data_IF_674264962746
#
_entry.id   IF_674264962746
#
_cell.length_a   1.000
_cell.length_b   1.000
_cell.length_c   1.000
_cell.angle_alpha   90.00
_cell.angle_beta   90.00
_cell.angle_gamma   90.00
#
_symmetry.space_group_name_H-M   'P 1'
#
loop_
_entity.id
_entity.type
_entity.pdbx_description
1 polymer ?
#
# COMPACT_ATOMS: atom_id res chain seq x y z
N UNK A 1 -14.02 -6.88 8.19
CA UNK A 1 -14.47 -6.49 7.23
C UNK A 1 -13.31 -5.99 6.38
N UNK A 2 -13.13 -6.60 4.98
CA UNK A 2 -12.47 -7.02 3.48
C UNK A 2 -12.33 -4.87 3.13
N UNK A 3 -11.18 -4.84 4.20
CA UNK A 3 -10.82 -3.47 3.69
C UNK A 3 -10.39 -2.85 2.37
N UNK A 4 -10.61 -2.59 1.31
CA UNK A 4 -9.80 -2.03 0.80
C UNK A 4 -9.31 -0.81 0.28
N UNK A 5 -8.50 -0.42 0.07
CA UNK A 5 -8.04 1.19 -0.12
C UNK A 5 -8.37 1.35 -1.97
N UNK A 6 -8.83 2.49 -1.80
CA UNK A 6 -9.29 3.46 -3.02
C UNK A 6 -8.05 4.44 -3.25
N UNK A 7 -8.25 4.44 -4.57
CA UNK A 7 -7.18 5.46 -5.30
C UNK A 7 -7.89 6.28 -6.69
N UNK A 8 -8.17 7.50 -6.81
CA UNK A 8 -8.95 8.03 -7.89
C UNK A 8 -7.83 7.70 -9.21
N UNK A 9 -7.88 7.54 -10.14
CA UNK A 9 -7.05 7.70 -11.48
C UNK A 9 -7.59 8.34 -12.22
N UNK A 10 -6.55 9.02 -13.24
CA UNK A 10 -7.43 10.21 -13.99
C UNK A 10 -8.07 9.38 -14.88
N UNK A 11 -8.55 10.22 -15.93
CA UNK A 11 -10.00 9.83 -17.05
C UNK A 11 -11.03 8.95 -16.37
N UNK A 12 -11.55 9.07 -15.24
CA UNK A 12 -12.47 8.51 -14.78
C UNK A 12 -12.33 7.36 -14.22
N UNK A 13 -11.08 7.02 -13.85
CA UNK A 13 -10.89 5.08 -13.38
C UNK A 13 -10.80 5.17 -11.73
N UNK A 14 -10.67 4.43 -11.39
CA UNK A 14 -10.37 4.19 -10.01
C UNK A 14 -9.48 2.77 -9.83
N UNK A 15 -8.23 3.31 -8.66
CA UNK A 15 -7.69 1.89 -8.21
C UNK A 15 -8.56 1.39 -7.06
N UNK A 16 -8.87 -0.03 -7.12
CA UNK A 16 -8.72 -0.56 -5.83
C UNK A 16 -8.10 -1.79 -5.10
N UNK A 17 -7.55 -1.99 -4.40
CA UNK A 17 -6.90 -3.07 -3.77
C UNK A 17 -7.16 -3.50 -2.41
N UNK A 18 -7.62 -4.96 -2.91
CA UNK A 18 -7.80 -5.80 -0.72
C UNK A 18 -6.83 -5.36 -0.63
N UNK A 19 -6.89 -5.52 1.23
CA UNK A 19 -6.04 -5.35 1.83
C UNK A 19 -4.85 -6.74 2.31
N UNK A 20 -6.01 -7.80 2.46
CA UNK A 20 -5.64 -9.07 2.47
C UNK A 20 -5.47 -9.72 1.89
N UNK A 21 -5.20 -9.23 -0.15
CA UNK A 21 -4.51 -10.12 -1.24
C UNK A 21 -3.77 -9.50 -1.96
N UNK A 22 -3.75 -8.15 -1.59
CA UNK A 22 -2.93 -7.42 -2.68
C UNK A 22 -3.07 -7.64 -4.04
N UNK A 23 -4.23 -8.06 -4.79
CA UNK A 23 -5.18 -7.77 -5.69
C UNK A 23 -5.36 -5.78 -6.22
N UNK A 24 -4.86 -5.52 -6.78
CA UNK A 24 -5.85 -4.56 -7.66
C UNK A 24 -6.52 -4.93 -8.76
N UNK A 25 -7.69 -3.91 -8.47
CA UNK A 25 -8.33 -3.88 -9.52
C UNK A 25 -8.63 -2.32 -10.13
N UNK A 26 -8.58 -2.20 -11.53
CA UNK A 26 -8.83 -0.68 -11.67
C UNK A 26 -10.15 -1.11 -12.50
N UNK A 27 -10.89 -0.27 -12.11
CA UNK A 27 -12.28 0.23 -12.25
C UNK A 27 -12.26 1.51 -13.42
N UNK A 28 -13.88 1.52 -14.13
CA UNK A 28 -14.03 2.73 -14.76
C UNK A 28 -14.70 2.95 -13.65
N UNK A 29 -15.16 4.43 -13.54
CA UNK A 29 -16.26 4.68 -12.42
C UNK A 29 -17.56 5.22 -12.74
N UNK A 30 -17.34 5.57 -14.65
CA UNK A 30 -18.45 5.88 -14.78
C UNK A 30 -19.72 4.66 -15.70
N UNK A 31 -18.83 3.69 -15.75
CA UNK A 31 -19.73 2.54 -16.04
C UNK A 31 -19.33 1.39 -15.13
N UNK A 32 -18.83 1.60 -14.15
CA UNK A 32 -18.33 0.28 -12.73
C UNK A 32 -17.63 -1.20 -13.73
N UNK A 33 -17.14 -0.82 -14.68
CA UNK A 33 -16.74 -1.88 -15.86
C UNK A 33 -15.63 -2.17 -15.56
N UNK A 34 -14.59 -3.15 -15.10
CA UNK A 34 -13.58 -3.89 -14.58
C UNK A 34 -12.32 -3.86 -15.61
N UNK A 35 -11.88 -2.77 -15.98
CA UNK A 35 -10.37 -2.19 -16.94
C UNK A 35 -9.41 -3.34 -16.76
N UNK A 36 -8.86 -3.60 -15.07
CA UNK A 36 -7.70 -4.41 -15.13
C UNK A 36 -7.67 -5.36 -13.73
N UNK A 37 -7.58 -6.29 -13.65
CA UNK A 37 -7.00 -7.05 -12.18
C UNK A 37 -5.42 -7.57 -12.24
N UNK A 38 -4.47 -7.01 -10.98
CA UNK A 38 -3.26 -7.52 -11.12
C UNK A 38 -2.95 -8.02 -9.64
N UNK A 39 -2.69 -9.03 -9.66
CA UNK A 39 -1.85 -9.29 -8.62
C UNK A 39 -0.58 -8.52 -8.40
N UNK A 40 -0.53 -8.13 -7.24
CA UNK A 40 0.35 -7.15 -7.00
C UNK A 40 1.88 -8.25 -6.32
N UNK A 41 2.55 -8.57 -7.61
CA UNK A 41 3.20 -9.84 -7.08
C UNK A 41 4.70 -10.04 -7.03
N UNK A 42 5.19 -8.59 -6.11
CA UNK A 42 6.26 -8.66 -5.98
C UNK A 42 7.19 -9.16 -4.81
N UNK A 43 8.46 -9.54 -4.71
CA UNK A 43 8.86 -10.02 -4.12
C UNK A 43 8.73 -9.64 -2.54
N UNK A 44 8.09 -8.10 -1.91
CA UNK A 44 7.55 -7.99 -1.29
C UNK A 44 5.75 -8.10 -0.42
N UNK A 45 5.32 -8.22 -1.24
CA UNK A 45 3.75 -9.20 -1.40
C UNK A 45 3.58 -10.27 -1.06
N UNK A 46 4.89 -10.80 -1.69
CA UNK A 46 4.80 -12.50 -1.44
C UNK A 46 5.48 -12.95 -0.14
N UNK A 47 6.37 -12.26 0.60
CA UNK A 47 6.90 -11.81 1.62
C UNK A 47 6.23 -11.65 2.74
N UNK A 48 5.19 -10.75 2.65
CA UNK A 48 3.81 -10.42 3.56
C UNK A 48 3.19 -11.51 3.49
N UNK A 49 3.03 -11.73 2.44
CA UNK A 49 1.68 -12.76 2.03
C UNK A 49 2.87 -14.15 2.91
N UNK A 50 3.98 -14.84 3.05
CA UNK A 50 4.85 -15.96 3.71
C UNK A 50 4.78 -15.40 4.98
N UNK A 51 4.77 -14.14 5.51
CA UNK A 51 5.18 -13.57 7.06
C UNK A 51 3.74 -13.56 7.47
N UNK A 52 3.04 -13.32 7.26
CA UNK A 52 1.59 -13.01 7.53
C UNK A 52 0.53 -14.97 7.31
N UNK A 53 1.18 -15.50 6.71
CA UNK A 53 0.70 -16.78 6.41
C UNK A 53 1.30 -17.92 7.43
N UNK A 54 2.25 -17.93 8.19
CA UNK A 54 3.09 -18.26 9.05
C UNK A 54 2.78 -17.68 10.08
N UNK A 55 1.77 -16.83 10.50
CA UNK A 55 1.02 -16.36 11.68
C UNK A 55 0.26 -17.38 12.40
N UNK A 56 0.60 -17.78 13.16
CA UNK A 56 -0.67 -18.37 13.94
C UNK A 56 -2.24 -18.11 13.52
N UNK A 57 -2.98 -18.85 12.71
CA UNK A 57 -4.37 -18.30 12.44
C UNK A 57 -5.24 -18.49 13.74
N UNK A 58 -5.80 -16.49 14.28
CA UNK A 58 -6.56 -16.93 15.89
C UNK A 58 -7.21 -18.08 15.60
N UNK A 59 -6.94 -18.50 16.89
CA UNK A 59 -7.91 -19.91 17.28
C UNK A 59 -10.04 -18.76 17.33
N UNK A 60 -10.22 -19.48 16.84
CA UNK A 60 -11.55 -18.90 16.81
C UNK A 60 -12.14 -18.19 17.97
N UNK A 61 -12.35 -17.25 18.12
CA UNK A 61 -12.69 -16.16 19.15
C UNK A 61 -11.86 -14.42 19.02
N UNK A 62 -12.21 -13.50 19.08
CA UNK A 62 -11.72 -11.83 19.44
C UNK A 62 -11.80 -11.66 17.70
N UNK A 63 -11.83 -10.46 17.67
CA UNK A 63 -11.67 -9.74 16.68
C UNK A 63 -10.29 -9.33 15.68
N UNK A 64 -9.38 -10.30 16.08
CA UNK A 64 -8.28 -9.84 15.18
C UNK A 64 -8.34 -10.13 13.45
N UNK A 65 -8.05 -8.95 13.08
CA UNK A 65 -8.41 -8.47 11.43
C UNK A 65 -6.89 -9.12 11.18
N UNK A 66 -7.03 -10.62 10.07
CA UNK A 66 -5.93 -10.52 9.65
C UNK A 66 -5.02 -9.49 9.28
N UNK A 67 -3.26 -9.66 9.08
CA UNK A 67 -2.71 -8.26 9.23
C UNK A 67 -2.52 -7.99 7.67
N UNK A 68 -3.36 -6.73 7.57
CA UNK A 68 -3.07 -6.29 6.13
C UNK A 68 -1.88 -6.09 5.51
N UNK A 69 -1.75 -7.08 4.17
CA UNK A 69 -0.54 -6.93 3.16
C UNK A 69 -0.57 -5.12 2.89
N UNK A 70 -1.74 -4.54 2.54
CA UNK A 70 -1.76 -3.23 2.36
C UNK A 70 -2.26 -2.11 2.86
N UNK A 71 -1.04 -1.94 3.68
CA UNK A 71 -1.72 -1.02 5.00
C UNK A 71 -2.41 0.83 4.97
N UNK A 72 -1.75 1.51 3.45
CA UNK A 72 -2.69 2.39 3.36
C UNK A 72 -2.35 2.56 1.34
N UNK A 73 -2.88 3.88 0.84
CA UNK A 73 -2.66 4.11 -0.37
C UNK A 73 -3.05 6.07 -0.76
N UNK A 74 -2.65 6.37 -1.69
CA UNK A 74 -2.58 7.91 -2.18
C UNK A 74 -2.95 7.94 -3.47
N UNK A 75 -3.79 9.07 -4.16
CA UNK A 75 -3.16 9.52 -5.40
C UNK A 75 -1.63 10.05 -5.39
N UNK A 76 -1.27 10.21 -6.43
CA UNK A 76 -0.41 11.09 -6.86
C UNK A 76 -0.66 12.25 -8.05
N UNK A 77 -0.33 13.37 -7.78
CA UNK A 77 -0.91 14.56 -9.12
C UNK A 77 -0.48 14.10 -10.68
N UNK A 78 0.46 13.48 -10.96
CA UNK A 78 0.64 12.68 -12.31
C UNK A 78 -0.63 12.07 -12.74
N UNK A 79 -1.09 11.28 -11.94
CA UNK A 79 -2.57 10.06 -11.79
C UNK A 79 -1.62 8.74 -11.29
N UNK A 80 -0.83 8.16 -10.80
CA UNK A 80 -0.44 7.46 -10.36
C UNK A 80 -1.02 7.12 -9.06
N UNK A 81 -1.15 5.62 -8.56
CA UNK A 81 -1.39 5.41 -7.44
C UNK A 81 -0.27 5.01 -6.63
N UNK A 82 -0.20 5.54 -5.38
CA UNK A 82 1.08 4.67 -4.24
C UNK A 82 0.45 4.18 -3.35
N UNK A 83 0.72 3.04 -2.89
CA UNK A 83 0.40 2.17 -1.79
C UNK A 83 1.81 1.64 -1.29
N UNK A 84 0.98 1.93 0.21
CA UNK A 84 1.84 1.33 1.53
C UNK A 84 1.61 -0.28 1.49
N UNK A 85 2.55 -1.06 1.81
CA UNK A 85 2.46 -2.50 1.41
C UNK A 85 3.43 -2.78 2.90
N UNK A 86 2.82 -3.98 3.69
CA UNK A 86 3.58 -4.87 4.65
C UNK A 86 4.55 -5.85 3.76
N UNK A 87 5.42 -6.07 5.06
CA UNK A 87 4.73 -6.34 6.07
C UNK A 87 5.63 -5.46 7.14
N UNK A 88 5.14 -4.15 7.87
CA UNK A 88 5.69 -3.41 8.93
C UNK A 88 6.43 -3.39 10.18
N UNK A 89 7.60 -4.20 9.74
CA UNK A 89 8.73 -4.85 11.04
C UNK A 89 10.14 -3.72 11.21
N UNK A 90 10.35 -3.99 12.72
CA UNK A 90 11.58 -3.58 12.78
C UNK A 90 12.61 -3.77 11.62
N UNK A 91 12.78 -4.97 11.42
CA UNK A 91 13.62 -5.95 10.59
C UNK A 91 13.65 -5.31 9.24
N UNK A 92 12.50 -4.86 8.38
CA UNK A 92 11.84 -5.13 7.05
C UNK A 92 11.64 -3.86 6.65
N UNK A 93 11.09 -2.92 7.40
CA UNK A 93 10.44 -1.71 7.39
C UNK A 93 8.89 -1.42 6.56
N UNK A 94 8.72 -0.78 5.71
CA UNK A 94 7.55 -0.84 4.57
C UNK A 94 7.87 -1.03 3.55
N UNK A 95 7.25 -0.84 2.36
CA UNK A 95 7.48 -0.60 0.99
C UNK A 95 6.27 0.36 0.58
N UNK A 96 6.71 1.47 0.07
CA UNK A 96 5.78 1.99 -1.22
C UNK A 96 5.95 1.63 -2.33
N UNK A 97 4.56 0.84 -2.97
CA UNK A 97 4.87 0.81 -4.77
C UNK A 97 3.97 1.99 -5.57
N UNK A 98 4.43 2.52 -6.24
CA UNK A 98 4.48 3.12 -7.24
C UNK A 98 3.60 2.22 -8.56
N UNK A 99 2.20 2.93 -8.98
CA UNK A 99 1.44 2.01 -9.86
C UNK A 99 0.68 3.30 -11.09
N UNK A 100 1.74 3.32 -12.20
CA UNK A 100 0.88 3.94 -13.35
C UNK A 100 -0.65 3.60 -13.52
N UNK A 101 -0.95 4.81 -14.47
CA UNK A 101 -2.21 4.89 -14.67
C UNK A 101 -3.16 3.56 -15.35
N UNK A 102 -1.90 3.27 -16.11
CA UNK A 102 -2.55 1.55 -16.40
C UNK A 102 -2.51 0.33 -15.42
N UNK A 103 -2.12 0.14 -14.02
CA UNK A 103 -1.98 -0.45 -13.11
C UNK A 103 -1.09 -1.36 -13.02
N UNK A 104 0.12 -0.75 -13.53
CA UNK A 104 1.67 -1.30 -13.58
C UNK A 104 2.22 -0.98 -12.88
N UNK A 105 3.36 -1.92 -11.76
CA UNK A 105 4.33 -1.45 -10.98
C UNK A 105 5.19 -0.90 -11.57
N UNK A 106 5.66 0.60 -11.33
CA UNK A 106 6.75 1.00 -12.06
C UNK A 106 7.90 1.79 -11.31
N UNK A 107 7.89 1.79 -10.16
CA UNK A 107 8.70 2.10 -8.82
C UNK A 107 8.50 1.47 -7.67
N UNK A 108 9.31 1.39 -6.91
CA UNK A 108 9.24 1.38 -5.03
C UNK A 108 9.90 2.03 -4.74
N UNK A 109 9.80 2.10 -2.94
CA UNK A 109 11.10 2.91 -2.09
C UNK A 109 10.61 1.58 -0.83
N UNK A 110 11.72 1.23 -0.35
CA UNK A 110 11.50 0.83 1.05
C UNK A 110 11.79 1.93 1.96
N UNK A 111 10.71 2.57 3.23
CA UNK A 111 10.92 3.46 4.09
C UNK A 111 11.29 2.41 5.13
N UNK A 112 12.24 2.58 6.10
CA UNK A 112 13.20 2.57 6.80
C UNK A 112 12.23 2.11 8.40
N UNK A 113 11.65 1.57 9.01
CA UNK A 113 11.25 1.69 10.48
C UNK A 113 11.16 2.71 11.62
N UNK A 114 12.59 3.55 11.43
CA UNK A 114 12.88 4.71 11.85
C UNK A 114 11.77 5.77 11.93
N UNK A 115 11.62 6.18 13.34
CA UNK A 115 10.74 7.15 13.45
C UNK A 115 8.74 6.30 13.49
N UNK A 116 8.53 5.31 13.53
CA UNK A 116 7.32 4.41 13.33
C UNK A 116 7.71 3.45 14.19
N UNK A 117 7.28 4.19 15.47
CA UNK A 117 7.44 3.12 16.29
C UNK A 117 6.40 1.69 16.24
N UNK A 118 6.10 0.84 16.83
CA UNK A 118 5.44 -0.62 16.75
C UNK A 118 3.86 0.39 17.95
N UNK A 119 4.29 1.07 18.78
CA UNK A 119 3.30 1.60 19.81
C UNK A 119 2.33 2.51 19.15
N UNK A 120 3.16 3.57 17.68
CA UNK A 120 2.67 4.58 17.34
C UNK A 120 1.28 3.64 16.08
N UNK A 121 1.48 2.12 15.77
CA UNK A 121 0.55 1.35 14.76
C UNK A 121 1.67 1.84 13.58
N UNK A 122 1.36 1.04 12.30
CA UNK A 122 1.88 1.11 11.18
C UNK A 122 1.69 2.53 10.91
N UNK A 123 2.64 3.32 9.82
CA UNK A 123 2.21 4.35 9.23
C UNK A 123 1.46 3.99 8.31
N UNK A 124 0.79 5.44 7.99
CA UNK A 124 0.00 6.09 6.10
C UNK A 124 0.40 6.67 5.83
N UNK A 125 0.15 5.99 4.41
CA UNK A 125 0.66 7.07 3.42
C UNK A 125 -0.50 8.53 3.52
N UNK A 126 -0.30 9.78 3.68
CA UNK A 126 -1.06 10.78 3.78
C UNK A 126 -1.36 11.55 2.66
N UNK A 127 -0.02 12.05 2.22
CA UNK A 127 -0.18 12.39 1.06
C UNK A 127 0.60 12.12 -0.09
N UNK A 128 1.14 12.70 -1.18
CA UNK A 128 2.31 12.49 -2.36
C UNK A 128 2.16 14.03 -3.09
N UNK A 129 2.85 14.18 -3.44
CA UNK A 129 3.48 15.77 -4.22
C UNK A 129 4.15 15.28 -5.43
N UNK A 130 4.36 16.21 -6.47
CA UNK A 130 5.31 15.97 -7.59
C UNK A 130 7.27 15.16 -7.37
N UNK A 131 7.80 15.51 -5.90
CA UNK A 131 9.08 15.46 -5.44
C UNK A 131 8.99 14.33 -3.98
N UNK A 132 7.74 14.82 -3.63
CA UNK A 132 8.05 13.97 -1.65
C UNK A 132 6.76 13.04 -2.24
N UNK A 133 6.72 11.85 -0.79
CA UNK A 133 5.45 11.26 -0.11
C UNK A 133 5.80 11.23 1.09
N UNK A 134 4.51 11.00 1.66
CA UNK A 134 4.65 11.51 3.10
C UNK A 134 3.63 10.39 4.05
N UNK A 135 4.37 10.34 5.11
CA UNK A 135 4.04 8.71 5.92
C UNK A 135 3.83 9.10 7.10
N UNK A 136 2.65 9.29 7.99
CA UNK A 136 2.03 9.17 9.32
C UNK A 136 2.15 8.34 9.71
N UNK A 137 2.11 8.51 11.52
CA UNK A 137 1.98 7.28 12.26
C UNK A 137 0.71 8.00 12.84
N UNK A 138 0.12 7.48 13.81
CA UNK A 138 -1.09 7.75 14.48
C UNK A 138 -1.35 8.47 15.92
N UNK A 139 0.66 8.62 16.49
CA UNK A 139 0.74 9.28 17.36
C UNK A 139 1.34 10.71 16.54
N UNK A 140 1.44 10.97 15.12
CA UNK A 140 1.51 12.09 14.54
C UNK A 140 3.12 12.24 13.77
N UNK A 141 3.52 11.50 14.19
CA UNK A 141 5.08 11.07 13.53
C UNK A 141 4.80 11.46 11.75
N UNK A 142 5.76 12.14 11.55
CA UNK A 142 5.71 12.40 9.85
C UNK A 142 6.67 11.95 9.20
N UNK A 143 7.25 11.57 8.06
CA UNK A 143 8.38 11.29 7.70
C UNK A 143 7.89 11.71 6.10
N UNK A 144 8.75 12.04 5.67
CA UNK A 144 8.98 12.44 4.36
C UNK A 144 10.27 12.20 3.81
N UNK A 145 9.60 11.41 2.13
CA UNK A 145 10.22 10.56 1.59
C UNK A 145 10.50 11.56 0.36
N UNK A 146 11.70 11.60 -0.64
CA UNK A 146 11.76 11.99 -1.72
C UNK A 146 11.79 10.87 -3.00
N UNK A 147 10.54 11.45 -3.93
CA UNK A 147 10.28 10.10 -4.73
C UNK A 147 11.55 10.11 -6.13
N UNK A 148 13.00 10.30 -6.01
CA UNK A 148 13.96 10.00 -6.70
C UNK A 148 14.59 9.21 -6.17
N UNK A 149 14.13 8.96 -4.71
CA UNK A 149 14.85 7.68 -4.14
C UNK A 149 13.89 6.44 -4.32
N UNK A 150 13.12 6.17 -5.60
CA UNK A 150 12.33 4.97 -5.92
C UNK A 150 12.82 5.01 -6.81
N UNK A 151 12.97 3.35 -6.83
CA UNK A 151 13.83 2.82 -8.00
C UNK A 151 12.76 1.85 -8.97
N UNK A 152 12.93 1.47 -9.65
CA UNK A 152 12.56 0.62 -10.91
C UNK A 152 12.59 -0.93 -10.08
N UNK A 153 11.25 -1.36 -9.97
CA UNK A 153 11.69 -2.79 -9.95
C UNK A 153 12.58 -3.72 -10.15
#
# INVERSE_FOLDING_TARGET
>A
PSAYVFSALPAGKVAAVHRGTAVLKVLDINTGKLLRSVVLGGEDVDRGRSMYGALPKPSQSSNVSQPALVISGASGPSGDMFLLIGPFTPSEGARVVRIDANGAVVSSLRCGYEGFKAEDGPPQLVAVDDKELYLASRAGHVRVYPLTAMATP
#
